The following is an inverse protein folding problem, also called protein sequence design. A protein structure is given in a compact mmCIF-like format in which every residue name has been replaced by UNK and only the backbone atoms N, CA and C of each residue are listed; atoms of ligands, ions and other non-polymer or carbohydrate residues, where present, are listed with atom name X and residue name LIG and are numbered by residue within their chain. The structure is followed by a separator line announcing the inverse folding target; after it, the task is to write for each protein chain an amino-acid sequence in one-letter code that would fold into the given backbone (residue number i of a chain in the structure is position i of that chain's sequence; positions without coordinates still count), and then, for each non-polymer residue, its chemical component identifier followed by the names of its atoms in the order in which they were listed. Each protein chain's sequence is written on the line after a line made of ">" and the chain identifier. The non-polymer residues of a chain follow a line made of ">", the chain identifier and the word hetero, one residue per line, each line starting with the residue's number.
data_IF_195940499827
#
_entry.id   IF_195940499827
#
_cell.length_a   1.000
_cell.length_b   1.000
_cell.length_c   1.000
_cell.angle_alpha   90.00
_cell.angle_beta   90.00
_cell.angle_gamma   90.00
#
_symmetry.space_group_name_H-M   'P 1'
#
loop_
_entity.id
_entity.type
_entity.pdbx_description
1 polymer ?
#
# COMPACT_ATOMS: atom_id res chain seq x y z
N UNK A 1 -47.38 69.29 16.54
CA UNK A 1 -47.46 68.27 17.23
C UNK A 1 -46.84 66.92 16.89
N UNK A 2 -45.29 66.55 16.85
CA UNK A 2 -44.21 65.65 16.21
C UNK A 2 -44.16 64.70 15.96
N UNK A 3 -44.19 63.73 15.45
CA UNK A 3 -44.24 62.18 15.11
C UNK A 3 -42.82 62.13 14.43
N UNK A 4 -42.03 61.54 15.14
CA UNK A 4 -40.82 60.86 14.55
C UNK A 4 -41.27 59.32 14.62
N UNK A 5 -41.10 59.14 12.93
CA UNK A 5 -40.76 58.11 12.70
C UNK A 5 -39.16 57.50 12.48
N UNK A 6 -38.96 56.22 12.91
CA UNK A 6 -37.60 55.66 13.15
C UNK A 6 -37.36 54.54 12.31
N UNK A 7 -36.65 54.78 10.72
CA UNK A 7 -36.33 53.90 10.26
C UNK A 7 -35.30 53.20 10.40
N UNK A 8 -35.99 51.93 10.26
CA UNK A 8 -35.38 50.84 10.56
C UNK A 8 -34.36 49.99 9.49
N UNK A 9 -33.03 49.96 9.21
CA UNK A 9 -32.36 49.43 8.36
C UNK A 9 -32.44 47.67 8.58
N UNK A 10 -32.48 47.05 7.21
CA UNK A 10 -32.27 45.73 7.29
C UNK A 10 -30.93 44.95 7.65
N UNK A 11 -30.58 44.33 8.54
CA UNK A 11 -29.54 43.33 9.09
C UNK A 11 -29.01 42.27 7.77
N UNK A 12 -28.16 42.82 7.35
CA UNK A 12 -27.51 41.79 6.73
C UNK A 12 -27.30 40.51 7.66
N UNK A 13 -27.88 39.86 6.70
CA UNK A 13 -27.44 38.23 6.68
C UNK A 13 -26.33 38.04 6.31
N UNK A 14 -24.94 37.20 6.53
CA UNK A 14 -23.97 37.02 6.81
C UNK A 14 -24.29 35.36 6.27
N UNK A 15 -24.82 35.40 5.34
CA UNK A 15 -24.36 33.97 4.53
C UNK A 15 -22.99 33.27 5.55
N UNK A 16 -23.44 32.12 6.33
CA UNK A 16 -22.29 31.32 6.63
C UNK A 16 -21.37 30.55 5.31
N UNK A 17 -20.31 30.83 4.86
CA UNK A 17 -19.84 29.80 4.30
C UNK A 17 -20.20 28.51 4.61
N UNK A 18 -20.34 27.41 3.88
CA UNK A 18 -20.87 26.22 3.88
C UNK A 18 -19.41 25.46 4.56
N UNK A 19 -19.30 25.29 5.35
CA UNK A 19 -18.54 23.81 5.77
C UNK A 19 -18.97 23.16 4.93
N UNK A 20 -18.02 22.18 4.34
CA UNK A 20 -18.19 21.00 3.07
C UNK A 20 -18.92 19.96 4.05
N UNK A 21 -19.66 18.87 4.39
CA UNK A 21 -19.29 17.41 4.86
C UNK A 21 -18.06 17.40 5.59
N UNK A 22 -17.71 17.48 6.91
CA UNK A 22 -16.15 17.07 7.70
C UNK A 22 -16.76 15.20 7.18
N UNK A 23 -15.41 14.59 6.94
CA UNK A 23 -15.35 13.50 6.79
C UNK A 23 -14.63 13.04 8.58
N UNK A 24 -15.05 13.12 9.37
CA UNK A 24 -14.62 12.99 10.85
C UNK A 24 -14.95 11.21 10.66
N UNK A 25 -13.40 10.63 10.29
CA UNK A 25 -13.05 9.08 10.38
C UNK A 25 -12.56 9.41 11.61
N UNK A 26 -13.54 8.29 12.41
CA UNK A 26 -13.34 7.44 14.26
C UNK A 26 -12.56 6.27 13.61
N UNK A 27 -11.38 5.85 14.50
CA UNK A 27 -10.38 4.97 14.79
C UNK A 27 -10.78 4.56 16.23
N UNK A 28 -10.73 3.51 16.12
CA UNK A 28 -10.60 2.74 17.31
C UNK A 28 -9.19 2.99 17.93
N UNK A 29 -9.21 2.84 19.39
CA UNK A 29 -8.25 2.55 19.98
C UNK A 29 -7.16 1.60 19.75
N UNK A 30 -6.00 1.77 19.78
CA UNK A 30 -5.41 0.93 19.85
C UNK A 30 -4.54 0.52 21.26
N UNK A 31 -4.87 -0.81 21.79
CA UNK A 31 -4.35 -1.04 23.76
C UNK A 31 -2.68 -1.45 23.06
N UNK A 32 -1.42 -0.76 24.06
CA UNK A 32 -0.26 -1.59 23.79
C UNK A 32 -0.01 -3.07 24.56
N UNK A 33 0.43 -3.88 23.65
CA UNK A 33 0.01 -5.69 24.60
C UNK A 33 2.03 -6.05 24.42
N UNK A 34 1.88 -7.33 24.97
CA UNK A 34 3.38 -8.24 24.10
C UNK A 34 2.62 -9.47 23.54
N UNK A 35 1.28 -9.60 23.69
CA UNK A 35 0.40 -11.02 22.85
C UNK A 35 -0.53 -10.46 22.42
N UNK A 36 -0.24 -10.81 21.19
CA UNK A 36 -1.65 -10.89 20.26
C UNK A 36 -2.00 -11.87 19.42
N UNK A 37 -3.01 -11.95 18.52
CA UNK A 37 -2.85 -13.28 17.63
C UNK A 37 -3.39 -12.13 16.80
N UNK A 38 -2.62 -12.42 15.29
CA UNK A 38 -3.21 -11.46 14.52
C UNK A 38 -4.54 -11.65 13.64
N UNK A 39 -4.55 -11.08 12.22
CA UNK A 39 -5.48 -11.65 11.10
C UNK A 39 -5.74 -12.58 10.74
N UNK A 40 -3.99 -13.61 10.82
CA UNK A 40 -4.10 -14.87 9.80
C UNK A 40 -3.82 -16.01 10.95
N UNK A 41 -4.34 -15.56 12.48
CA UNK A 41 -4.14 -16.41 13.54
C UNK A 41 -2.38 -16.76 13.93
N UNK A 42 -1.74 -15.98 13.46
CA UNK A 42 -0.43 -16.15 14.14
C UNK A 42 -0.28 -15.88 15.26
N UNK A 43 -0.01 -16.00 16.06
CA UNK A 43 0.59 -15.80 17.75
C UNK A 43 1.69 -15.23 18.47
N UNK A 44 1.76 -14.30 18.23
CA UNK A 44 2.97 -13.66 18.40
C UNK A 44 3.41 -13.26 20.10
N UNK A 45 3.91 -13.28 21.00
CA UNK A 45 4.33 -13.25 21.93
C UNK A 45 5.80 -12.27 22.34
N UNK A 46 6.03 -11.55 22.92
CA UNK A 46 7.03 -10.59 22.71
C UNK A 46 7.23 -10.36 24.80
N UNK A 47 8.75 -10.49 25.01
CA UNK A 47 9.20 -10.18 26.39
C UNK A 47 9.42 -9.19 26.76
N UNK A 48 9.34 -7.88 25.99
CA UNK A 48 9.91 -6.66 26.21
C UNK A 48 9.37 -6.34 24.84
N UNK A 49 9.56 -4.45 24.65
CA UNK A 49 9.22 -3.70 23.56
C UNK A 49 10.32 -4.12 22.25
N UNK A 50 10.13 -4.56 21.17
CA UNK A 50 11.02 -4.68 20.28
C UNK A 50 11.75 -3.44 19.88
N UNK A 51 13.11 -3.73 19.85
CA UNK A 51 14.42 -2.80 19.60
C UNK A 51 14.67 -3.17 18.55
N UNK A 52 14.88 -4.13 17.85
CA UNK A 52 15.70 -4.25 16.69
C UNK A 52 14.66 -5.10 15.98
N UNK A 53 14.31 -4.45 14.69
CA UNK A 53 13.23 -5.49 14.20
C UNK A 53 14.22 -5.65 12.83
N UNK A 54 13.60 -6.52 12.07
CA UNK A 54 14.24 -7.03 10.43
C UNK A 54 13.41 -7.11 9.80
N UNK A 55 13.38 -6.08 8.79
CA UNK A 55 12.23 -6.21 8.02
C UNK A 55 12.41 -7.17 6.35
N UNK A 56 11.89 -8.10 6.26
CA UNK A 56 12.13 -8.93 5.15
C UNK A 56 11.31 -8.70 3.82
N UNK A 57 10.54 -7.86 3.87
CA UNK A 57 9.73 -7.72 2.62
C UNK A 57 9.22 -6.11 2.85
N UNK A 58 8.39 -5.35 1.82
CA UNK A 58 8.29 -4.15 1.98
C UNK A 58 7.40 -3.10 2.88
N UNK A 59 6.32 -4.19 3.12
CA UNK A 59 5.03 -3.52 4.31
C UNK A 59 5.29 -3.84 5.51
N UNK A 60 6.48 -4.29 6.03
CA UNK A 60 7.01 -3.93 7.22
C UNK A 60 7.80 -2.42 7.32
N UNK A 61 8.64 -2.23 6.00
CA UNK A 61 9.35 -0.78 6.15
C UNK A 61 7.87 0.22 6.28
N UNK A 62 7.00 -0.40 5.25
CA UNK A 62 5.78 0.94 5.62
C UNK A 62 5.40 0.98 6.75
N UNK A 63 4.93 -0.07 7.66
CA UNK A 63 4.39 -0.23 8.71
C UNK A 63 5.33 0.50 9.84
N UNK A 64 6.55 0.22 10.12
CA UNK A 64 7.33 0.88 10.64
C UNK A 64 7.50 2.43 10.77
N UNK A 65 7.62 2.64 9.16
CA UNK A 65 8.14 4.23 8.69
C UNK A 65 6.60 4.96 9.06
N UNK A 66 5.25 4.32 9.55
CA UNK A 66 4.19 5.08 9.99
C UNK A 66 4.33 4.91 11.46
N UNK A 67 4.72 4.33 12.14
CA UNK A 67 4.92 4.28 13.71
C UNK A 67 6.37 4.83 13.97
N UNK A 68 7.01 5.75 13.05
CA UNK A 68 8.32 6.57 13.44
C UNK A 68 9.72 5.78 13.82
N UNK A 69 9.65 4.62 13.21
CA UNK A 69 10.64 2.96 13.73
C UNK A 69 11.68 2.95 12.67
N UNK A 70 12.89 3.19 12.62
CA UNK A 70 13.67 2.75 11.39
C UNK A 70 14.03 1.66 11.60
N UNK A 71 13.92 0.49 10.90
CA UNK A 71 14.19 -0.97 11.06
C UNK A 71 15.47 -1.14 11.07
N UNK A 72 16.25 -2.16 11.62
CA UNK A 72 17.91 -2.45 12.28
C UNK A 72 18.28 -2.94 10.46
N UNK A 73 17.66 -3.43 10.00
CA UNK A 73 17.76 -3.97 8.65
C UNK A 73 16.74 -4.26 7.75
N UNK A 74 16.89 -4.26 6.09
CA UNK A 74 16.28 -4.48 5.53
C UNK A 74 16.85 -5.22 4.08
N UNK A 75 15.72 -5.55 3.06
CA UNK A 75 16.45 -6.87 2.23
C UNK A 75 15.45 -5.34 1.07
N UNK A 76 14.39 -5.05 0.85
CA UNK A 76 14.14 -4.09 -0.50
C UNK A 76 14.44 -2.97 -0.84
N UNK A 77 14.00 -2.23 -1.36
CA UNK A 77 14.49 -0.94 -1.38
C UNK A 77 13.43 0.31 -1.40
N UNK A 78 12.14 0.22 -0.80
CA UNK A 78 11.24 1.11 -0.17
C UNK A 78 11.58 2.17 0.35
N UNK A 79 12.31 1.96 1.39
CA UNK A 79 12.80 3.05 2.35
C UNK A 79 13.47 3.77 1.64
N UNK A 80 14.03 4.05 0.55
CA UNK A 80 14.97 5.05 -0.65
C UNK A 80 13.82 5.71 -1.24
N UNK A 81 12.24 5.45 -1.41
CA UNK A 81 11.54 6.58 -2.12
C UNK A 81 11.04 7.66 -0.87
N UNK A 82 11.08 8.77 -2.13
CA UNK A 82 11.05 9.75 -1.32
C UNK A 82 9.28 10.10 0.21
N UNK A 83 8.88 9.25 -0.71
CA UNK A 83 7.43 9.12 0.28
C UNK A 83 7.34 8.52 1.81
N UNK A 84 8.84 7.96 2.28
CA UNK A 84 9.44 7.33 3.54
C UNK A 84 10.84 7.59 3.76
N UNK A 85 12.00 7.02 3.63
CA UNK A 85 13.02 7.58 4.50
C UNK A 85 13.91 8.62 3.56
N UNK A 86 13.61 8.32 2.38
CA UNK A 86 14.37 8.89 1.10
C UNK A 86 16.02 8.70 1.25
N UNK A 87 16.53 8.53 -0.15
CA UNK A 87 17.45 7.82 -0.72
C UNK A 87 19.29 7.77 0.24
N UNK A 88 19.01 9.25 0.84
CA UNK A 88 20.32 9.50 2.02
C UNK A 88 20.05 8.71 3.30
N UNK A 89 19.00 8.40 3.79
CA UNK A 89 18.37 8.48 5.21
C UNK A 89 18.52 6.54 5.26
N UNK A 90 18.16 6.40 3.77
CA UNK A 90 17.85 4.84 3.41
C UNK A 90 18.88 4.16 3.60
N UNK A 91 19.99 4.73 3.29
CA UNK A 91 21.61 4.60 3.12
C UNK A 91 22.28 3.99 4.44
N UNK A 92 21.42 4.54 5.78
CA UNK A 92 21.99 4.19 7.02
C UNK A 92 21.20 3.16 7.59
N UNK A 93 20.18 2.39 6.88
CA UNK A 93 19.78 0.95 7.32
C UNK A 93 20.27 -0.02 6.45
N UNK A 94 21.10 -0.90 7.65
CA UNK A 94 21.70 -2.03 7.00
C UNK A 94 20.97 -3.03 5.70
N UNK A 95 21.49 -3.58 4.54
CA UNK A 95 20.87 -4.22 4.05
C UNK A 95 21.18 -5.87 4.36
N UNK A 96 19.97 -6.76 4.12
CA UNK A 96 20.66 -8.05 4.65
C UNK A 96 20.49 -8.53 3.11
N UNK A 97 21.61 -9.47 2.68
CA UNK A 97 22.10 -9.64 1.45
C UNK A 97 20.86 -11.62 0.89
N UNK A 98 21.53 -11.93 -0.06
CA UNK A 98 20.45 -13.01 -0.51
C UNK A 98 19.02 -12.08 -1.35
N UNK A 99 18.88 -11.17 -1.16
CA UNK A 99 17.64 -10.54 -1.75
C UNK A 99 16.23 -11.10 -1.19
N UNK A 100 14.71 -10.66 -2.02
CA UNK A 100 13.69 -10.73 -1.43
C UNK A 100 13.49 -12.41 -1.26
N UNK A 101 13.67 -13.24 -1.99
CA UNK A 101 13.49 -14.75 -2.32
C UNK A 101 14.07 -15.86 -1.09
N UNK A 102 15.40 -15.08 -0.98
CA UNK A 102 16.17 -16.39 -0.46
C UNK A 102 17.35 -15.10 0.52
N UNK A 103 16.99 -14.33 1.75
CA UNK A 103 17.59 -13.70 2.53
C UNK A 103 18.76 -14.60 2.96
N UNK A 104 19.69 -14.12 3.48
CA UNK A 104 20.68 -15.19 4.34
C UNK A 104 20.48 -15.37 5.66
N UNK A 105 20.19 -16.05 6.38
CA UNK A 105 19.77 -16.38 7.85
C UNK A 105 21.06 -15.88 8.26
N UNK A 106 22.11 -16.23 8.29
CA UNK A 106 23.60 -15.80 9.14
C UNK A 106 23.50 -14.22 9.34
N UNK A 107 23.08 -13.49 7.86
CA UNK A 107 23.14 -12.09 8.30
C UNK A 107 22.08 -11.37 9.17
N UNK A 108 20.80 -12.12 8.86
CA UNK A 108 19.16 -11.88 9.59
C UNK A 108 19.86 -11.95 11.06
N UNK A 109 20.67 -12.92 11.81
CA UNK A 109 20.47 -13.06 12.84
C UNK A 109 22.11 -12.78 13.64
N UNK A 110 23.16 -11.77 12.82
CA UNK A 110 23.90 -10.82 12.76
C UNK A 110 23.36 -9.85 13.48
N UNK A 111 22.12 -8.92 13.37
CA UNK A 111 21.67 -8.03 13.91
C UNK A 111 20.76 -8.02 14.64
N UNK A 112 21.07 -9.44 15.43
CA UNK A 112 20.10 -9.80 17.32
C UNK A 112 19.15 -9.42 16.83
N UNK A 113 18.24 -9.48 15.98
CA UNK A 113 16.86 -8.86 15.93
C UNK A 113 16.00 -9.43 17.57
N UNK A 114 15.14 -8.89 18.01
CA UNK A 114 14.26 -9.12 18.67
C UNK A 114 12.88 -9.28 18.19
N UNK A 115 12.91 -9.18 16.70
CA UNK A 115 11.72 -8.98 15.64
C UNK A 115 11.74 -9.20 14.54
N UNK A 116 11.97 -10.01 13.96
CA UNK A 116 11.90 -10.57 12.21
C UNK A 116 10.17 -10.57 11.67
N UNK A 117 10.00 -9.66 10.55
CA UNK A 117 8.94 -9.94 9.85
C UNK A 117 9.56 -9.64 8.49
N UNK A 118 8.08 -10.80 7.68
CA UNK A 118 8.56 -11.90 6.60
C UNK A 118 6.87 -12.28 5.70
N UNK A 119 7.09 -11.93 4.47
CA UNK A 119 6.11 -12.31 3.81
C UNK A 119 5.89 -14.17 3.92
N UNK A 120 5.05 -14.68 4.53
CA UNK A 120 4.17 -15.93 4.70
C UNK A 120 5.24 -17.02 3.71
N UNK A 121 4.26 -16.54 2.43
CA UNK A 121 4.26 -17.13 1.19
C UNK A 121 5.91 -17.39 0.94
N UNK A 122 6.45 -16.56 0.68
CA UNK A 122 7.88 -16.67 0.66
C UNK A 122 9.04 -16.81 1.89
N UNK A 123 8.66 -16.32 3.20
CA UNK A 123 9.59 -16.55 4.25
C UNK A 123 9.26 -17.36 5.05
N UNK A 124 8.09 -18.01 5.31
CA UNK A 124 7.80 -18.67 5.85
C UNK A 124 8.75 -20.30 6.31
N UNK A 125 9.27 -20.55 5.04
CA UNK A 125 10.42 -21.59 5.24
C UNK A 125 11.62 -21.16 6.47
N UNK A 126 11.86 -20.05 6.47
CA UNK A 126 12.78 -20.01 7.27
C UNK A 126 12.58 -19.73 9.18
N UNK A 127 11.20 -19.93 9.29
CA UNK A 127 10.85 -20.20 10.80
C UNK A 127 11.39 -21.19 11.52
N UNK A 128 11.91 -21.79 11.11
CA UNK A 128 12.81 -22.89 11.45
C UNK A 128 14.12 -22.88 12.12
N UNK A 129 14.91 -22.46 10.99
CA UNK A 129 16.29 -21.71 11.45
C UNK A 129 16.47 -20.35 12.07
N UNK A 130 15.28 -19.83 12.17
CA UNK A 130 15.22 -18.18 13.21
C UNK A 130 14.28 -18.84 14.77
N UNK A 131 14.04 -19.71 14.81
CA UNK A 131 13.38 -20.21 15.83
C UNK A 131 14.29 -20.32 17.17
N UNK A 132 13.90 -20.12 18.42
CA UNK A 132 15.20 -19.64 19.81
C UNK A 132 16.25 -18.46 19.69
N UNK A 133 16.51 -18.21 18.06
CA UNK A 133 17.06 -17.07 18.10
C UNK A 133 16.31 -15.65 18.02
N UNK A 134 15.07 -15.51 17.90
CA UNK A 134 14.23 -14.50 17.52
C UNK A 134 12.69 -14.91 17.31
N UNK A 135 12.17 -13.86 17.56
CA UNK A 135 11.04 -14.01 16.99
C UNK A 135 10.32 -13.56 15.64
N UNK A 136 9.86 -14.78 14.60
CA UNK A 136 9.32 -14.25 13.17
C UNK A 136 7.95 -14.23 13.31
N UNK A 137 7.80 -13.01 12.88
CA UNK A 137 5.99 -12.88 12.13
C UNK A 137 6.00 -12.63 10.92
N UNK A 138 5.26 -13.92 10.45
CA UNK A 138 4.92 -13.90 9.12
C UNK A 138 3.49 -13.37 8.37
N UNK A 139 3.39 -12.59 7.85
CA UNK A 139 2.63 -11.79 7.92
C UNK A 139 1.66 -12.02 6.25
N UNK A 140 0.44 -12.17 5.89
CA UNK A 140 0.01 -12.43 4.53
C UNK A 140 -1.00 -11.67 4.24
N UNK A 141 -0.97 -10.07 4.11
CA UNK A 141 -2.00 -9.34 3.41
C UNK A 141 -2.51 -9.73 2.11
N UNK A 142 -3.96 -9.71 1.76
CA UNK A 142 -4.58 -9.83 0.55
C UNK A 142 -5.45 -8.81 0.32
N UNK A 143 -5.45 -7.58 0.85
CA UNK A 143 -6.23 -6.46 1.04
C UNK A 143 -6.04 -5.44 1.79
N UNK A 144 -6.19 -4.34 2.01
CA UNK A 144 -5.73 -3.22 2.51
C UNK A 144 -6.52 -3.07 3.87
N UNK A 145 -7.10 -3.78 4.06
CA UNK A 145 -8.42 -4.18 5.56
C UNK A 145 -7.18 -4.88 6.15
N UNK A 146 -5.79 -5.74 5.40
CA UNK A 146 -5.14 -6.75 6.15
C UNK A 146 -4.11 -5.88 6.58
N UNK A 147 -4.01 -5.02 5.55
CA UNK A 147 -2.87 -4.03 5.54
C UNK A 147 -2.51 -3.09 7.16
N UNK A 148 -4.11 -2.47 7.20
CA UNK A 148 -4.52 -1.49 8.11
C UNK A 148 -4.60 -2.53 9.68
N UNK A 149 -5.03 -4.12 9.53
CA UNK A 149 -5.18 -4.87 10.91
C UNK A 149 -3.24 -4.88 11.29
N UNK A 150 -2.17 -5.20 10.18
CA UNK A 150 -0.83 -5.57 10.75
C UNK A 150 -0.40 -4.52 11.20
N UNK A 151 -0.85 -2.63 10.37
CA UNK A 151 -0.68 -1.44 11.12
C UNK A 151 -1.06 -1.38 12.40
N UNK A 152 -1.86 -1.78 12.92
CA UNK A 152 -2.39 -1.57 14.36
C UNK A 152 -2.23 -2.61 15.02
N UNK A 153 -1.60 -4.12 14.81
CA UNK A 153 -0.86 -5.39 15.62
C UNK A 153 0.27 -4.86 16.06
N UNK A 154 1.40 -4.03 14.98
CA UNK A 154 2.63 -3.76 15.17
C UNK A 154 2.23 -2.18 15.65
N UNK A 155 1.57 -1.99 15.63
CA UNK A 155 1.58 -0.57 16.87
C UNK A 155 1.43 -0.64 18.31
N UNK A 156 0.54 -2.44 18.14
CA UNK A 156 0.38 -1.99 19.63
C UNK A 156 1.78 -3.23 20.57
N UNK A 157 2.04 -3.67 19.47
CA UNK A 157 3.18 -4.71 19.72
C UNK A 157 4.82 -3.74 20.24
N UNK A 158 5.08 -2.32 19.47
CA UNK A 158 5.43 -1.76 19.72
C UNK A 158 5.37 -0.18 20.55
N UNK A 159 4.29 -0.90 21.21
CA UNK A 159 4.12 0.69 22.22
C UNK A 159 3.86 2.31 21.19
N UNK A 160 3.56 1.94 19.91
CA UNK A 160 3.43 3.11 19.09
C UNK A 160 1.58 3.45 18.79
N UNK A 161 1.02 3.48 19.65
CA UNK A 161 -0.10 3.57 19.82
C UNK A 161 -1.00 4.57 19.20
N UNK A 162 -0.45 5.84 19.77
CA UNK A 162 -1.05 6.71 19.04
C UNK A 162 -0.34 7.05 17.45
N UNK A 163 0.83 6.69 16.75
CA UNK A 163 1.09 6.87 15.47
C UNK A 163 0.21 5.85 14.91
N UNK A 164 0.07 4.96 15.41
CA UNK A 164 -0.74 3.51 14.69
C UNK A 164 -2.05 4.33 14.75
N UNK A 165 -2.89 4.89 15.59
CA UNK A 165 -4.02 5.68 15.11
C UNK A 165 -3.92 6.72 14.00
N UNK A 166 -2.72 7.64 14.44
CA UNK A 166 -2.76 8.40 13.25
C UNK A 166 -2.62 8.22 12.25
N UNK A 167 -1.70 7.09 11.91
CA UNK A 167 -1.83 6.27 10.38
C UNK A 167 -3.11 5.75 9.75
N UNK A 168 -3.79 5.15 10.71
CA UNK A 168 -4.84 4.63 10.02
C UNK A 168 -5.89 5.74 10.00
N UNK A 169 -6.26 6.65 10.54
CA UNK A 169 -6.96 7.72 10.58
C UNK A 169 -6.69 8.61 9.52
N UNK A 170 -5.61 8.79 8.98
CA UNK A 170 -4.70 9.12 7.74
C UNK A 170 -5.21 9.17 6.86
N UNK A 171 -5.24 7.45 6.48
CA UNK A 171 -5.23 6.48 5.31
C UNK A 171 -6.66 5.87 4.83
N UNK A 172 -7.78 6.11 6.04
CA UNK A 172 -8.69 6.05 6.16
C UNK A 172 -9.51 7.54 5.54
N UNK A 173 -9.07 8.26 6.23
CA UNK A 173 -9.48 9.84 5.12
C UNK A 173 -9.42 10.18 3.75
N UNK A 174 -8.42 9.57 3.63
CA UNK A 174 -7.78 9.59 2.09
C UNK A 174 -8.60 8.78 1.52
N UNK A 175 -9.28 7.51 1.76
CA UNK A 175 -9.31 6.47 0.92
C UNK A 175 -10.91 7.28 0.95
N UNK A 176 -11.58 7.80 1.92
CA UNK A 176 -13.36 8.32 1.93
C UNK A 176 -13.28 9.42 0.97
N UNK A 177 -12.22 9.69 0.86
CA UNK A 177 -12.19 11.26 -0.07
C UNK A 177 -11.53 10.73 -1.58
N UNK A 178 -10.98 9.32 -1.65
CA UNK A 178 -11.08 8.76 -2.87
C UNK A 178 -12.26 8.38 -3.57
N UNK A 179 -12.83 7.50 -2.86
CA UNK A 179 -14.39 6.62 -2.76
C UNK A 179 -15.40 7.96 -3.13
N UNK A 180 -15.01 9.00 -2.74
CA UNK A 180 -16.48 10.40 -3.07
C UNK A 180 -16.47 10.91 -4.61
N UNK A 181 -14.56 10.58 -4.59
CA UNK A 181 -14.56 11.28 -5.90
C UNK A 181 -14.47 10.52 -7.16
N UNK A 182 -15.39 8.95 -7.24
CA UNK A 182 -15.08 7.67 -8.15
C UNK A 182 -15.22 8.07 -9.35
N UNK A 183 -14.90 7.76 -10.27
CA UNK A 183 -14.77 8.10 -11.55
C UNK A 183 -15.49 6.61 -12.40
N UNK A 184 -16.19 7.05 -13.11
CA UNK A 184 -17.10 5.93 -14.10
C UNK A 184 -16.09 5.35 -15.06
N UNK A 185 -14.64 6.22 -15.32
CA UNK A 185 -13.84 4.81 -16.11
C UNK A 185 -13.33 3.37 -15.89
N UNK A 186 -13.36 3.04 -16.43
CA UNK A 186 -12.99 1.27 -15.99
C UNK A 186 -11.17 1.37 -16.71
N UNK A 187 -10.84 0.85 -15.43
CA UNK A 187 -9.48 0.83 -14.74
C UNK A 187 -8.68 -0.83 -14.97
N UNK A 188 -7.43 -0.64 -14.85
CA UNK A 188 -7.10 -2.02 -14.72
C UNK A 188 -5.96 -1.92 -14.15
N UNK A 189 -5.43 -2.16 -13.91
CA UNK A 189 -3.57 -2.35 -12.95
C UNK A 189 -2.64 -3.64 -13.69
N UNK A 190 -1.92 -3.54 -14.39
CA UNK A 190 -1.07 -4.90 -14.96
C UNK A 190 0.37 -4.82 -14.58
N UNK A 191 0.81 -6.01 -14.23
CA UNK A 191 2.34 -5.76 -13.85
C UNK A 191 3.29 -7.65 -14.72
N UNK A 192 4.25 -6.82 -14.40
CA UNK A 192 5.29 -8.15 -14.99
C UNK A 192 6.25 -7.30 -15.36
N UNK A 193 7.11 -8.09 -15.84
CA UNK A 193 8.73 -7.70 -16.63
C UNK A 193 9.01 -8.21 -18.54
N UNK A 194 8.02 -8.53 -19.11
CA UNK A 194 7.88 -9.05 -20.49
C UNK A 194 6.38 -9.31 -20.94
N UNK A 195 6.68 -9.90 -22.26
CA UNK A 195 5.07 -9.89 -22.54
C UNK A 195 3.76 -10.58 -22.11
N UNK A 196 4.46 -11.69 -21.33
CA UNK A 196 3.99 -12.48 -20.36
C UNK A 196 3.44 -11.35 -19.02
N UNK A 197 2.45 -11.09 -18.94
CA UNK A 197 2.34 -10.18 -18.02
C UNK A 197 0.85 -10.92 -17.07
N UNK A 198 0.83 -10.21 -16.08
CA UNK A 198 -0.43 -10.28 -14.74
C UNK A 198 -1.32 -8.97 -14.54
N UNK A 199 -2.70 -9.49 -14.44
CA UNK A 199 -3.90 -8.03 -13.83
C UNK A 199 -3.63 -8.17 -12.57
N UNK A 200 -3.98 -7.71 -11.78
CA UNK A 200 -4.02 -7.13 -10.42
C UNK A 200 -5.53 -7.65 -10.00
N UNK A 201 -5.87 -8.33 -8.98
CA UNK A 201 -6.84 -8.54 -9.06
C UNK A 201 -7.53 -8.29 -7.29
N UNK A 202 -8.66 -7.54 -7.12
CA UNK A 202 -9.19 -7.14 -5.60
C UNK A 202 -8.94 -8.14 -4.41
N UNK A 203 -9.06 -9.23 -5.37
CA UNK A 203 -8.72 -10.92 -4.19
C UNK A 203 -7.67 -11.03 -3.92
N UNK A 204 -6.50 -10.78 -4.47
CA UNK A 204 -5.09 -10.91 -4.47
C UNK A 204 -3.63 -10.19 -4.55
N UNK A 205 -4.96 -9.04 -4.98
CA UNK A 205 -3.41 -7.91 -4.38
C UNK A 205 -4.10 -6.67 -3.88
N UNK A 206 -3.04 -6.26 -2.78
CA UNK A 206 -3.31 -5.64 -1.62
C UNK A 206 -3.88 -3.59 -2.08
N UNK A 207 -2.75 -3.39 -3.60
CA UNK A 207 -3.63 -2.33 -4.10
C UNK A 207 -4.79 -2.03 -4.96
N UNK A 208 -4.98 -3.23 -5.32
CA UNK A 208 -5.96 -3.79 -6.50
C UNK A 208 -7.16 -3.75 -5.80
N UNK A 209 -6.97 -4.17 -4.26
CA UNK A 209 -8.55 -4.22 -3.29
C UNK A 209 -9.27 -2.69 -3.16
N UNK A 210 -8.57 -1.29 -3.62
CA UNK A 210 -8.66 -0.21 -3.53
C UNK A 210 -9.40 -0.14 -4.82
N UNK A 211 -9.44 -0.16 -6.15
CA UNK A 211 -10.24 0.08 -6.74
C UNK A 211 -11.39 -0.20 -7.61
N UNK A 212 -12.34 -1.49 -7.04
CA UNK A 212 -13.53 -1.63 -6.57
C UNK A 212 -14.69 -0.02 -5.84
N UNK A 213 -13.40 0.30 -5.47
CA UNK A 213 -14.07 1.92 -4.57
C UNK A 213 -13.93 3.18 -5.11
N UNK A 214 -12.77 3.53 -6.04
CA UNK A 214 -12.33 4.10 -7.06
C UNK A 214 -12.35 4.90 -8.44
N UNK A 215 -13.06 3.12 -9.16
CA UNK A 215 -13.40 2.93 -10.81
C UNK A 215 -14.20 1.82 -11.22
N UNK A 216 -14.67 1.41 -12.30
CA UNK A 216 -15.05 0.14 -12.85
C UNK A 216 -14.03 -0.40 -13.01
N UNK A 217 -13.87 -1.29 -11.99
CA UNK A 217 -12.91 -2.35 -11.69
C UNK A 217 -13.14 -3.57 -12.08
N UNK A 218 -13.27 -4.48 -13.34
CA UNK A 218 -14.11 -6.16 -13.53
C UNK A 218 -13.46 -7.28 -13.00
N UNK A 219 -12.10 -6.57 -13.16
CA UNK A 219 -11.01 -7.78 -13.25
C UNK A 219 -11.05 -8.74 -11.50
N UNK A 220 -11.14 -10.12 -11.87
CA UNK A 220 -11.33 -10.97 -10.76
C UNK A 220 -10.40 -11.96 -10.61
N UNK A 221 -10.03 -12.50 -10.21
CA UNK A 221 -9.24 -14.04 -9.72
C UNK A 221 -9.66 -15.28 -10.42
N UNK A 222 -8.47 -15.28 -11.45
CA UNK A 222 -8.91 -16.61 -12.02
C UNK A 222 -8.01 -18.03 -11.44
N UNK A 223 -7.49 -17.77 -10.72
CA UNK A 223 -6.21 -18.77 -9.71
C UNK A 223 -5.22 -18.69 -10.34
N UNK A 224 -4.64 -19.50 -9.56
CA UNK A 224 -2.74 -19.33 -10.61
C UNK A 224 -2.66 -19.80 -11.99
N UNK A 225 -3.66 -20.28 -12.32
CA UNK A 225 -3.20 -20.76 -13.99
C UNK A 225 -4.29 -19.41 -15.05
N UNK A 226 -5.20 -18.50 -14.26
CA UNK A 226 -5.56 -17.43 -14.86
C UNK A 226 -5.54 -16.50 -15.14
N UNK A 227 -4.74 -16.06 -16.20
CA UNK A 227 -4.36 -14.81 -17.20
C UNK A 227 -5.42 -14.26 -17.85
N UNK A 228 -5.35 -12.89 -18.05
CA UNK A 228 -5.98 -12.04 -18.78
C UNK A 228 -5.35 -11.69 -20.24
N UNK A 229 -6.09 -11.49 -21.21
CA UNK A 229 -5.01 -11.77 -22.57
C UNK A 229 -5.32 -10.16 -23.34
N UNK A 230 -4.65 -9.84 -24.14
CA UNK A 230 -4.71 -8.74 -24.73
C UNK A 230 -6.31 -8.30 -25.50
N UNK A 231 -6.53 -9.69 -25.65
CA UNK A 231 -7.70 -9.35 -26.63
C UNK A 231 -9.33 -9.37 -25.33
N UNK A 232 -8.75 -9.33 -24.24
CA UNK A 232 -10.01 -9.84 -23.16
C UNK A 232 -9.79 -8.22 -22.54
N UNK A 233 -8.42 -7.83 -22.75
CA UNK A 233 -8.42 -6.42 -22.29
C UNK A 233 -8.97 -5.29 -22.94
N UNK A 234 -8.55 -5.19 -24.46
CA UNK A 234 -9.32 -4.98 -25.52
C UNK A 234 -10.63 -4.69 -25.47
N UNK A 235 -11.78 -6.06 -25.67
CA UNK A 235 -13.27 -6.06 -25.49
C UNK A 235 -13.38 -5.30 -24.50
N UNK A 236 -12.91 -5.44 -23.15
CA UNK A 236 -13.13 -4.57 -22.28
C UNK A 236 -13.24 -3.23 -22.15
N UNK A 237 -12.94 -2.68 -23.35
CA UNK A 237 -12.76 -0.74 -23.30
C UNK A 237 -12.32 -0.32 -22.47
N UNK A 238 -11.21 -0.67 -22.12
CA UNK A 238 -10.36 0.08 -20.76
C UNK A 238 -9.63 1.47 -20.74
N UNK A 239 -9.90 2.20 -20.15
CA UNK A 239 -10.21 3.71 -20.37
C UNK A 239 -8.48 4.28 -19.56
N UNK A 240 -8.01 3.51 -18.42
CA UNK A 240 -7.17 3.95 -17.53
C UNK A 240 -6.33 2.49 -17.30
N UNK A 241 -4.77 2.72 -18.12
CA UNK A 241 -3.72 1.33 -17.33
C UNK A 241 -3.07 1.67 -16.57
N UNK A 242 -2.98 1.18 -14.99
CA UNK A 242 -1.45 1.22 -14.47
C UNK A 242 -0.35 0.13 -14.88
N UNK A 243 0.73 0.23 -15.01
CA UNK A 243 1.35 -0.55 -15.63
C UNK A 243 2.65 -0.74 -14.46
N UNK A 244 2.63 -1.75 -13.87
CA UNK A 244 4.01 -2.45 -12.43
C UNK A 244 5.08 -2.85 -13.69
N UNK A 245 6.17 -2.05 -13.74
CA UNK A 245 7.32 -3.05 -13.85
C UNK A 245 7.84 -3.70 -13.19
N UNK A 246 8.00 -4.98 -12.86
CA UNK A 246 8.37 -5.87 -11.72
C UNK A 246 9.36 -6.86 -12.23
N UNK A 247 10.63 -6.13 -12.15
CA UNK A 247 12.18 -6.78 -12.46
C UNK A 247 12.78 -7.81 -10.88
N UNK A 248 13.34 -8.87 -10.97
CA UNK A 248 13.81 -9.74 -9.57
C UNK A 248 16.05 -9.31 -10.29
N UNK A 249 15.65 -8.43 -10.93
CA UNK A 249 17.19 -7.67 -11.60
C UNK A 249 17.33 -6.65 -12.33
N UNK A 250 18.27 -6.50 -13.19
CA UNK A 250 18.31 -5.28 -13.60
C UNK A 250 17.24 -5.01 -14.44
N UNK A 251 16.05 -4.04 -14.87
CA UNK A 251 14.93 -3.69 -15.29
C UNK A 251 15.34 -3.62 -17.01
N UNK A 252 14.98 -4.22 -18.02
CA UNK A 252 15.46 -3.97 -19.21
C UNK A 252 14.31 -3.68 -20.11
N UNK A 253 13.60 -2.11 -19.49
CA UNK A 253 12.76 -1.45 -20.18
C UNK A 253 10.97 -1.35 -19.22
N UNK A 254 10.13 -0.83 -19.86
CA UNK A 254 9.13 -0.59 -19.66
C UNK A 254 7.84 -1.56 -19.76
N UNK A 255 7.24 -2.62 -18.65
CA UNK A 255 6.35 -3.42 -19.22
C UNK A 255 5.23 -2.91 -20.29
N UNK A 256 5.00 -1.31 -20.60
CA UNK A 256 4.12 -1.13 -21.28
C UNK A 256 4.58 -0.75 -22.84
N UNK A 257 6.11 -0.47 -22.72
CA UNK A 257 7.05 -0.82 -23.91
C UNK A 257 7.17 -1.93 -24.47
N UNK A 258 7.57 -3.06 -23.81
CA UNK A 258 7.47 -4.45 -24.21
C UNK A 258 6.27 -4.84 -24.90
N UNK A 259 4.85 -4.76 -23.87
CA UNK A 259 3.68 -4.52 -24.76
C UNK A 259 3.12 -3.95 -26.24
N UNK A 260 4.17 -2.99 -26.31
CA UNK A 260 3.48 -1.99 -27.15
C UNK A 260 4.13 -2.80 -28.90
N UNK A 261 4.88 -3.78 -28.82
CA UNK A 261 5.40 -4.73 -29.83
C UNK A 261 4.15 -5.71 -30.19
N UNK A 262 3.48 -5.70 -29.39
CA UNK A 262 2.09 -6.47 -29.94
C UNK A 262 0.79 -5.28 -30.69
N UNK A 263 0.62 -5.52 -31.69
CA UNK A 263 -0.39 -4.72 -32.45
C UNK A 263 -1.77 -4.51 -31.57
N UNK A 264 -2.14 -5.54 -31.24
CA UNK A 264 -3.34 -5.41 -30.06
C UNK A 264 -2.93 -4.46 -28.92
N UNK A 265 -2.03 -4.35 -28.28
CA UNK A 265 -1.87 -3.37 -27.71
C UNK A 265 -2.14 -1.60 -27.47
N UNK A 266 -1.77 -1.32 -29.02
CA UNK A 266 -2.03 0.15 -29.69
C UNK A 266 -3.55 0.38 -30.15
N UNK A 267 -4.66 -0.92 -29.54
CA UNK A 267 -6.08 -1.14 -30.11
C UNK A 267 -7.00 -0.77 -29.01
N UNK A 268 -6.05 -0.65 -27.67
CA UNK A 268 -6.82 0.02 -26.40
C UNK A 268 -6.80 1.12 -26.28
N UNK A 269 -8.09 1.58 -26.07
CA UNK A 269 -8.86 2.97 -25.55
C UNK A 269 -7.96 3.54 -24.84
N UNK A 270 -6.97 3.34 -23.78
CA UNK A 270 -6.23 3.90 -22.88
C UNK A 270 -5.04 3.95 -23.74
N UNK A 271 -4.28 3.31 -24.17
CA UNK A 271 -3.01 3.25 -24.60
C UNK A 271 -3.51 4.55 -26.18
N UNK A 272 -4.61 4.03 -26.74
CA UNK A 272 -4.46 5.71 -27.59
C UNK A 272 -4.51 6.72 -27.20
N UNK A 273 -5.33 6.69 -26.20
CA UNK A 273 -5.53 8.52 -25.62
C UNK A 273 -3.91 8.35 -24.57
N UNK A 274 -3.63 7.78 -24.42
CA UNK A 274 -2.11 8.30 -23.70
C UNK A 274 -2.37 8.28 -21.74
N UNK A 275 -3.84 6.94 -21.80
CA UNK A 275 -3.85 7.00 -20.25
C UNK A 275 -3.33 6.03 -19.55
N UNK A 276 -2.14 5.68 -20.32
CA UNK A 276 -1.26 4.62 -19.77
C UNK A 276 -0.09 4.92 -18.63
N UNK A 277 -0.32 4.75 -17.52
CA UNK A 277 0.78 5.62 -16.17
C UNK A 277 1.38 4.16 -15.58
N UNK A 278 2.83 4.66 -16.01
CA UNK A 278 3.73 3.79 -14.90
C UNK A 278 4.21 3.89 -13.61
N UNK A 279 4.09 3.05 -13.01
CA UNK A 279 4.27 3.19 -11.25
C UNK A 279 4.99 2.70 -10.79
N UNK A 280 5.40 2.86 -9.84
CA UNK A 280 6.77 2.53 -9.25
C UNK A 280 5.87 1.60 -8.24
N UNK A 281 6.79 0.33 -8.37
CA UNK A 281 6.71 -1.25 -7.94
C UNK A 281 7.16 -1.06 -6.50
N UNK A 282 7.80 -0.81 -6.49
CA UNK A 282 8.42 -0.77 -4.91
C UNK A 282 7.15 0.21 -3.85
N UNK A 283 6.36 0.87 -4.44
CA UNK A 283 5.24 1.39 -3.68
C UNK A 283 3.92 0.68 -4.51
N UNK A 284 3.63 0.19 -5.60
CA UNK A 284 2.31 -0.33 -5.92
C UNK A 284 2.50 -1.63 -5.49
N UNK A 285 3.06 -2.81 -5.75
CA UNK A 285 3.47 -3.82 -5.63
C UNK A 285 3.59 -4.62 -4.56
N UNK A 286 4.98 -3.84 -3.95
CA UNK A 286 5.45 -4.63 -3.00
C UNK A 286 5.41 -3.55 -1.13
N UNK A 287 4.99 -2.45 -1.37
CA UNK A 287 5.21 -2.07 -0.14
C UNK A 287 3.53 -2.22 0.36
N UNK A 288 2.57 -2.32 0.38
CA UNK A 288 1.25 -2.79 0.31
C UNK A 288 0.48 -2.54 1.94
N UNK A 289 1.71 -1.55 2.66
CA UNK A 289 0.95 -0.85 3.80
C UNK A 289 0.28 0.78 3.43
N UNK A 290 -0.30 1.17 5.09
CA UNK A 290 -1.39 2.18 4.72
C UNK A 290 -0.29 3.34 3.92
N UNK A 291 0.76 3.58 4.05
CA UNK A 291 1.76 5.25 3.51
C UNK A 291 1.98 4.85 2.13
N UNK A 292 2.30 3.81 1.48
CA UNK A 292 1.72 2.95 0.03
C UNK A 292 0.98 3.26 -0.58
N UNK A 293 -0.48 2.78 0.20
CA UNK A 293 -1.39 2.62 -0.42
C UNK A 293 -2.31 4.02 -0.52
N UNK A 294 -1.81 4.93 0.47
CA UNK A 294 -1.77 6.33 0.48
C UNK A 294 -1.23 6.96 -0.70
N UNK A 295 -0.33 6.65 -1.15
CA UNK A 295 0.25 7.32 -2.37
C UNK A 295 -0.35 6.20 -3.58
N UNK A 296 -0.78 5.34 -3.96
CA UNK A 296 -1.58 4.78 -4.71
C UNK A 296 -3.05 5.41 -4.44
N UNK A 297 -3.76 5.97 -3.70
CA UNK A 297 -5.09 6.81 -3.69
C UNK A 297 -4.76 7.40 -4.15
N UNK A 298 -3.73 8.69 -3.83
CA UNK A 298 -3.47 9.86 -4.94
C UNK A 298 -3.26 9.95 -5.99
N UNK A 299 -2.29 8.91 -6.44
CA UNK A 299 -1.88 8.66 -8.20
C UNK A 299 -2.86 7.88 -8.75
N UNK A 300 -3.40 7.15 -8.50
CA UNK A 300 -4.63 7.03 -8.92
C UNK A 300 -6.04 7.84 -9.29
N UNK A 301 -6.42 8.54 -7.96
CA UNK A 301 -7.34 9.26 -8.04
C UNK A 301 -6.99 10.66 -9.05
N UNK A 302 -5.68 10.93 -9.15
CA UNK A 302 -5.15 12.26 -10.23
C UNK A 302 -5.40 11.34 -11.65
N UNK A 303 -4.96 10.24 -11.73
CA UNK A 303 -5.01 9.67 -13.38
C UNK A 303 -6.53 9.23 -14.05
N UNK A 304 -7.09 9.05 -12.51
CA UNK A 304 -8.62 8.55 -12.97
C UNK A 304 -9.85 9.96 -13.19
N UNK A 305 -9.20 11.44 -13.00
CA UNK A 305 -9.97 12.64 -13.46
C UNK A 305 -10.01 12.41 -14.88
#
# INVERSE_FOLDING_TARGET
>A
MAGCGASAEPASEQRAAGAGPRTDVTVEPIEATRELTDTNGVRISLRKEPERIVCLFALCDDILTELGIVPTATNNALLAHPGFLGEEKAKEVDVIPGGFIAPEVEAILSHKPDLVIGLEDTHGKLAPALKGATIFWPMQPETWQDSVGYLRDAAALTGRTAEGEKAEKTFRTKLAKAERARSDKTAIVIYGSDENFGVATPETDVAASLFPKLADYPWKSRGVEGSYSLEEILAADVDVIFSETISFGEADGKLSEKLARNPLWGKIPAVRNGDVHEVNSEVWAKGRGTRSLGIVLDEATAALR
#
